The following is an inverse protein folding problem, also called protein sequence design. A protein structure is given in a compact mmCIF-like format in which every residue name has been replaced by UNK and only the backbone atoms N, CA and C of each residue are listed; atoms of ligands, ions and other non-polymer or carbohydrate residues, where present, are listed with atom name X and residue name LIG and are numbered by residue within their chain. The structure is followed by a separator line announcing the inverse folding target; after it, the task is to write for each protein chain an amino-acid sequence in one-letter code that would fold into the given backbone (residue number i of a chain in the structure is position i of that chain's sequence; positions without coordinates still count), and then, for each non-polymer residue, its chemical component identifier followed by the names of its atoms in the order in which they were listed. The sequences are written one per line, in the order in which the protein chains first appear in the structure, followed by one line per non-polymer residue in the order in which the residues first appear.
data_IF_485176913398
#
_entry.id   IF_485176913398
#
_cell.length_a   1.000
_cell.length_b   1.000
_cell.length_c   1.000
_cell.angle_alpha   90.00
_cell.angle_beta   90.00
_cell.angle_gamma   90.00
#
_symmetry.space_group_name_H-M   'P 1'
#
loop_
_entity.id
_entity.type
_entity.pdbx_description
1 polymer ?
#
# COMPACT_ATOMS: atom_id res chain seq x y z
N UNK A 1 0.94 -7.56 16.37
CA UNK A 1 1.40 -6.20 16.77
C UNK A 1 1.29 -6.17 18.10
N UNK A 2 0.00 -6.13 18.68
CA UNK A 2 -0.46 -5.93 20.08
C UNK A 2 0.27 -6.94 21.52
N UNK A 3 0.40 -7.86 20.72
CA UNK A 3 1.33 -8.95 21.67
C UNK A 3 2.59 -8.75 21.64
N UNK A 4 3.43 -8.46 20.58
CA UNK A 4 5.00 -7.72 20.56
C UNK A 4 5.05 -6.65 21.41
N UNK A 5 4.67 -5.55 20.82
CA UNK A 5 4.90 -4.19 21.67
C UNK A 5 3.70 -3.81 22.92
N UNK A 6 3.15 -4.63 22.94
CA UNK A 6 1.76 -4.21 24.25
C UNK A 6 0.39 -3.39 24.50
N UNK A 7 -0.27 -3.25 24.85
CA UNK A 7 -1.64 -2.12 24.60
C UNK A 7 -1.26 -0.62 24.83
N UNK A 8 -0.58 -0.45 25.64
CA UNK A 8 0.61 1.07 25.26
C UNK A 8 0.91 1.70 24.63
N UNK A 9 1.63 0.30 23.81
CA UNK A 9 2.35 1.00 22.30
C UNK A 9 2.19 0.60 21.22
N UNK A 10 0.99 0.35 20.88
CA UNK A 10 0.24 -0.11 19.60
C UNK A 10 0.26 0.73 19.03
N UNK A 11 -0.15 2.27 18.59
CA UNK A 11 -0.02 3.32 17.71
C UNK A 11 1.08 3.59 16.85
N UNK A 12 2.35 3.19 18.26
CA UNK A 12 3.39 3.34 17.99
C UNK A 12 3.87 2.02 16.80
N UNK A 13 3.64 1.45 17.15
CA UNK A 13 3.82 -0.15 16.73
C UNK A 13 3.04 -0.64 15.58
N UNK A 14 1.82 0.35 15.46
CA UNK A 14 1.52 0.38 13.92
C UNK A 14 1.74 1.01 12.74
N UNK A 15 2.46 2.18 13.44
CA UNK A 15 3.22 3.14 12.68
C UNK A 15 5.01 3.03 12.12
N UNK A 16 5.46 2.24 13.17
CA UNK A 16 6.54 1.38 12.70
C UNK A 16 6.41 0.62 11.43
N UNK A 17 4.89 -0.75 11.48
CA UNK A 17 4.58 -0.90 10.59
C UNK A 17 4.58 -0.66 9.39
N UNK A 18 3.78 0.30 9.23
CA UNK A 18 3.47 1.09 8.44
C UNK A 18 4.36 1.35 7.66
N UNK A 19 5.43 1.97 8.24
CA UNK A 19 7.02 2.69 7.28
C UNK A 19 7.59 1.66 6.84
N UNK A 20 7.65 0.77 7.40
CA UNK A 20 8.68 -0.22 7.15
C UNK A 20 7.76 -0.80 5.97
N UNK A 21 6.47 -0.94 5.94
CA UNK A 21 5.78 -1.45 4.80
C UNK A 21 5.98 -0.55 3.60
N UNK A 22 5.44 0.45 3.50
CA UNK A 22 5.98 1.90 2.88
C UNK A 22 7.69 1.86 2.42
N UNK A 23 8.62 1.69 2.51
CA UNK A 23 9.67 1.57 2.38
C UNK A 23 9.80 0.20 1.70
N UNK A 24 9.35 -1.01 2.14
CA UNK A 24 9.95 -2.52 1.32
C UNK A 24 8.86 -2.21 -0.11
N UNK A 25 7.71 -1.32 -0.28
CA UNK A 25 6.59 -1.04 -1.78
C UNK A 25 7.96 -0.09 -2.52
N UNK A 26 7.71 1.24 -1.66
CA UNK A 26 9.25 2.16 -2.66
C UNK A 26 10.43 1.30 -3.24
N UNK A 27 11.16 0.67 -2.24
CA UNK A 27 11.99 0.20 -3.00
C UNK A 27 11.55 -1.23 -3.76
N UNK A 28 10.63 -1.84 -3.73
CA UNK A 28 10.06 -2.70 -5.22
C UNK A 28 10.05 -1.69 -6.20
N UNK A 29 9.27 -0.99 -5.89
CA UNK A 29 9.02 -0.04 -6.98
C UNK A 29 10.37 -0.02 -7.35
N UNK A 30 11.09 1.05 -7.24
CA UNK A 30 12.67 1.36 -7.86
C UNK A 30 13.54 0.48 -8.52
N UNK A 31 13.40 -1.07 -7.78
CA UNK A 31 14.19 -2.39 -7.96
C UNK A 31 13.78 -2.37 -9.31
N UNK A 32 12.13 -2.93 -9.45
CA UNK A 32 11.75 -3.39 -10.21
C UNK A 32 11.42 -2.52 -11.83
N UNK A 33 11.40 -1.12 -11.24
CA UNK A 33 11.28 0.00 -12.25
C UNK A 33 12.67 0.00 -13.40
N UNK A 34 13.89 -0.15 -12.38
CA UNK A 34 15.19 -0.32 -12.79
C UNK A 34 15.57 -1.34 -13.95
N UNK A 35 15.01 -2.54 -13.53
CA UNK A 35 15.53 -3.97 -13.54
C UNK A 35 13.98 -3.50 -15.00
N UNK A 36 13.63 -3.31 -15.18
CA UNK A 36 12.90 -3.16 -16.19
C UNK A 36 13.02 -2.68 -17.20
N UNK A 37 13.34 -1.16 -16.94
CA UNK A 37 14.13 -0.53 -17.62
C UNK A 37 15.37 -1.01 -18.82
N UNK A 38 16.34 -1.52 -17.93
CA UNK A 38 17.54 -1.79 -17.70
C UNK A 38 17.52 -3.43 -18.92
N UNK A 39 15.99 -4.12 -18.70
CA UNK A 39 15.72 -5.22 -19.83
C UNK A 39 15.20 -4.60 -21.03
N UNK A 40 14.46 -3.90 -21.16
CA UNK A 40 14.02 -2.84 -22.70
C UNK A 40 14.81 -1.79 -23.24
N UNK A 41 16.16 -1.34 -22.05
CA UNK A 41 16.27 -0.54 -22.60
C UNK A 41 17.68 -1.00 -24.26
N UNK A 42 17.61 -0.01 -25.40
CA UNK A 42 17.81 -0.87 -26.37
C UNK A 42 17.10 -1.75 -27.36
N UNK A 43 16.17 -2.09 -26.91
CA UNK A 43 15.12 -3.04 -27.52
C UNK A 43 14.20 -2.39 -28.69
N UNK A 44 14.59 -2.60 -30.10
CA UNK A 44 13.43 -1.76 -31.18
C UNK A 44 12.37 -2.06 -31.04
N UNK A 45 11.31 -1.64 -31.09
CA UNK A 45 9.77 -1.30 -31.12
C UNK A 45 9.62 -2.86 -31.38
N UNK A 46 9.97 -3.63 -30.19
CA UNK A 46 9.39 -4.91 -30.19
C UNK A 46 7.82 -5.13 -30.49
N UNK A 47 7.19 -6.20 -31.06
CA UNK A 47 5.86 -7.28 -30.72
C UNK A 47 6.04 -7.18 -29.02
N UNK A 48 4.81 -7.07 -28.70
CA UNK A 48 4.12 -7.50 -26.72
C UNK A 48 4.68 -8.62 -26.65
N UNK A 49 4.99 -10.06 -27.85
CA UNK A 49 5.12 -10.84 -27.11
C UNK A 49 6.58 -11.10 -26.97
N UNK A 50 7.63 -10.64 -27.50
CA UNK A 50 8.76 -10.11 -27.77
C UNK A 50 9.16 -9.76 -26.67
N UNK A 51 8.56 -8.59 -26.40
CA UNK A 51 8.85 -8.04 -24.60
C UNK A 51 8.52 -8.83 -23.50
N UNK A 52 7.12 -9.25 -23.64
CA UNK A 52 7.01 -10.13 -22.45
C UNK A 52 8.45 -11.63 -22.37
N UNK A 53 8.65 -11.78 -23.55
CA UNK A 53 9.80 -12.90 -23.43
C UNK A 53 11.07 -12.14 -22.48
N UNK A 54 11.35 -11.05 -23.00
CA UNK A 54 12.30 -10.59 -21.85
C UNK A 54 12.02 -10.49 -20.53
N UNK A 55 11.17 -9.57 -20.01
CA UNK A 55 10.67 -9.45 -18.57
C UNK A 55 10.38 -10.87 -17.89
N UNK A 56 9.52 -12.02 -18.84
CA UNK A 56 9.77 -13.07 -18.00
C UNK A 56 10.82 -14.06 -17.01
N UNK A 57 11.67 -13.29 -17.21
CA UNK A 57 13.04 -14.10 -16.63
C UNK A 57 12.78 -13.02 -14.99
N UNK A 58 12.36 -11.84 -14.72
CA UNK A 58 11.77 -11.02 -13.40
C UNK A 58 11.28 -11.61 -12.70
N UNK A 59 10.46 -12.71 -13.22
CA UNK A 59 9.00 -13.06 -12.47
C UNK A 59 9.90 -13.92 -11.54
N UNK A 60 11.20 -14.53 -12.15
CA UNK A 60 11.63 -15.83 -10.79
C UNK A 60 12.09 -14.86 -9.70
N UNK A 61 12.56 -13.81 -9.83
CA UNK A 61 13.06 -12.87 -8.61
C UNK A 61 11.32 -12.76 -7.72
N UNK A 62 10.07 -12.67 -8.26
CA UNK A 62 9.38 -12.65 -7.48
C UNK A 62 8.65 -14.01 -6.60
N UNK A 63 8.99 -15.08 -7.51
CA UNK A 63 8.94 -16.55 -6.92
C UNK A 63 10.00 -16.54 -5.89
N UNK A 64 11.16 -16.09 -6.36
CA UNK A 64 12.26 -16.46 -4.79
C UNK A 64 11.84 -15.58 -3.91
N UNK A 65 11.42 -14.39 -4.45
CA UNK A 65 10.90 -13.49 -2.90
C UNK A 65 9.69 -13.90 -2.01
N UNK A 66 8.89 -14.38 -3.21
CA UNK A 66 7.35 -15.25 -2.17
C UNK A 66 8.45 -16.57 -1.19
N UNK A 67 8.95 -17.41 -1.76
CA UNK A 67 9.75 -18.27 -1.16
C UNK A 67 10.37 -17.52 -0.13
N UNK A 68 10.93 -17.16 0.30
CA UNK A 68 11.73 -16.02 0.93
C UNK A 68 11.34 -15.69 2.22
N UNK A 69 9.78 -14.98 1.82
CA UNK A 69 8.95 -14.84 2.77
C UNK A 69 8.22 -15.91 3.90
N UNK A 70 8.15 -16.77 2.74
CA UNK A 70 7.47 -18.20 3.05
C UNK A 70 8.34 -18.93 4.49
N UNK A 71 9.95 -19.06 4.35
CA UNK A 71 10.90 -19.35 4.98
C UNK A 71 10.78 -18.53 6.69
N UNK A 72 10.65 -16.94 6.15
CA UNK A 72 10.81 -15.89 7.44
C UNK A 72 9.27 -16.17 7.72
N UNK A 73 8.32 -15.97 7.31
CA UNK A 73 6.92 -16.83 8.01
C UNK A 73 7.25 -17.75 9.06
N UNK A 74 8.06 -19.32 8.85
CA UNK A 74 7.69 -20.12 9.50
C UNK A 74 8.91 -19.49 10.77
N UNK A 75 9.10 -18.77 10.87
CA UNK A 75 10.76 -18.24 12.12
C UNK A 75 9.82 -17.23 12.68
N UNK A 76 8.69 -17.02 12.65
CA UNK A 76 7.82 -16.11 13.09
C UNK A 76 7.28 -17.09 14.74
N UNK A 77 8.16 -16.27 15.95
CA UNK A 77 7.56 -16.52 17.47
C UNK A 77 6.53 -16.94 17.52
N UNK A 78 5.85 -18.04 17.83
CA UNK A 78 4.60 -18.65 18.52
C UNK A 78 4.67 -17.50 20.19
N UNK A 79 4.01 -16.50 19.66
CA UNK A 79 3.76 -15.67 20.85
C UNK A 79 2.44 -15.67 21.47
N UNK A 80 1.37 -16.48 21.18
CA UNK A 80 0.53 -17.32 21.94
C UNK A 80 0.06 -18.46 22.34
N UNK A 81 0.17 -19.47 23.33
CA UNK A 81 -0.35 -20.09 23.91
C UNK A 81 -1.21 -20.52 23.23
N UNK A 82 -1.59 -21.72 22.16
CA UNK A 82 -2.46 -22.23 21.24
C UNK A 82 -3.49 -22.49 22.42
N UNK A 83 -4.50 -22.44 21.97
CA UNK A 83 -6.21 -23.28 23.24
C UNK A 83 -5.61 -24.76 22.66
N UNK A 84 -5.04 -25.89 23.05
CA UNK A 84 -5.05 -27.06 22.71
C UNK A 84 -6.65 -27.56 22.17
N UNK A 85 -7.42 -26.86 22.82
CA UNK A 85 -8.60 -27.32 23.12
C UNK A 85 -9.67 -26.98 21.53
N UNK A 86 -9.16 -25.72 20.92
CA UNK A 86 -9.43 -24.85 19.80
C UNK A 86 -8.92 -25.70 18.55
N UNK A 87 -10.08 -26.71 17.91
CA UNK A 87 -9.89 -27.66 16.85
C UNK A 87 -10.23 -26.59 15.77
N UNK A 88 -10.32 -26.35 14.53
CA UNK A 88 -10.73 -25.61 13.21
C UNK A 88 -11.94 -26.34 12.87
N UNK A 89 -13.23 -25.42 13.10
CA UNK A 89 -14.15 -26.18 12.52
C UNK A 89 -14.55 -25.91 11.17
N UNK A 90 -14.14 -26.92 10.01
CA UNK A 90 -14.67 -27.04 8.67
C UNK A 90 -15.86 -26.48 8.39
N UNK A 91 -16.73 -27.17 9.03
CA UNK A 91 -18.00 -26.93 8.74
C UNK A 91 -18.86 -26.04 8.98
N UNK A 92 -18.10 -24.90 10.02
CA UNK A 92 -18.42 -23.51 10.12
C UNK A 92 -17.98 -23.04 9.82
N UNK A 93 -16.71 -23.07 9.12
CA UNK A 93 -16.05 -22.31 8.12
C UNK A 93 -16.82 -22.35 6.84
N UNK A 94 -17.25 -23.67 6.54
CA UNK A 94 -17.84 -23.40 4.86
C UNK A 94 -19.03 -23.42 4.73
N UNK A 95 -19.92 -23.06 5.79
CA UNK A 95 -20.99 -22.26 6.07
C UNK A 95 -21.11 -20.97 5.81
N UNK A 96 -19.69 -20.04 6.43
CA UNK A 96 -19.76 -18.79 6.73
C UNK A 96 -20.11 -17.98 7.64
N UNK A 97 -20.40 -18.89 8.73
CA UNK A 97 -20.69 -18.61 9.93
C UNK A 97 -20.15 -17.64 10.80
N UNK A 98 -18.47 -18.14 10.61
CA UNK A 98 -17.46 -17.14 11.22
C UNK A 98 -17.45 -15.73 10.66
N UNK A 99 -17.50 -15.66 9.75
CA UNK A 99 -17.70 -14.20 8.56
C UNK A 99 -19.02 -13.84 9.20
N UNK A 100 -20.31 -14.54 8.75
CA UNK A 100 -21.37 -13.84 9.36
C UNK A 100 -21.80 -13.26 10.24
N UNK A 101 -20.90 -13.76 12.02
CA UNK A 101 -20.86 -13.82 13.20
C UNK A 101 -19.93 -12.36 13.37
N UNK A 102 -18.90 -12.42 12.16
CA UNK A 102 -17.90 -11.30 12.77
C UNK A 102 -17.92 -9.78 11.48
N UNK A 103 -18.78 -10.31 10.39
CA UNK A 103 -19.75 -8.85 9.97
C UNK A 103 -20.55 -8.15 10.72
N UNK A 104 -21.72 -9.33 11.30
CA UNK A 104 -22.40 -8.77 12.15
C UNK A 104 -22.12 -8.14 13.63
N UNK A 105 -20.99 -8.50 14.40
CA UNK A 105 -19.85 -7.53 14.76
C UNK A 105 -19.57 -6.30 14.74
N UNK A 106 -18.79 -6.21 13.75
CA UNK A 106 -18.41 -5.34 13.03
C UNK A 106 -19.83 -3.93 12.28
N UNK A 107 -20.67 -4.76 12.15
CA UNK A 107 -21.90 -3.65 12.09
C UNK A 107 -22.81 -2.97 13.32
N UNK A 108 -22.83 -3.57 13.95
CA UNK A 108 -23.27 -3.29 15.30
C UNK A 108 -22.11 -2.07 15.86
N UNK A 109 -21.06 -1.89 15.25
CA UNK A 109 -20.42 -0.82 15.80
C UNK A 109 -20.03 0.70 14.68
N UNK A 110 -21.20 1.56 14.84
CA UNK A 110 -20.85 2.62 13.78
C UNK A 110 -19.00 2.84 13.76
N UNK A 111 -18.69 3.34 14.61
CA UNK A 111 -17.39 3.95 14.52
C UNK A 111 -16.47 2.65 13.78
N UNK A 112 -16.48 1.81 13.99
CA UNK A 112 -15.92 0.54 13.15
C UNK A 112 -16.46 0.53 11.51
N UNK A 113 -17.38 1.10 11.42
CA UNK A 113 -18.46 0.72 9.89
C UNK A 113 -17.16 2.36 9.03
N UNK A 114 -17.48 3.14 10.13
CA UNK A 114 -16.67 4.61 9.22
C UNK A 114 -15.16 4.22 8.70
N UNK A 115 -14.24 4.04 9.95
CA UNK A 115 -13.32 3.46 9.63
C UNK A 115 -12.56 2.55 9.10
N UNK A 116 -13.42 1.46 8.84
CA UNK A 116 -13.46 1.05 7.31
C UNK A 116 -13.61 1.20 5.64
N UNK A 117 -14.79 2.10 5.60
CA UNK A 117 -15.62 2.55 5.39
C UNK A 117 -14.01 3.71 4.20
N UNK A 118 -13.86 4.39 5.69
CA UNK A 118 -12.65 5.54 5.15
C UNK A 118 -11.09 4.67 4.62
N UNK A 119 -10.94 3.85 5.61
CA UNK A 119 -9.59 3.09 4.91
C UNK A 119 -10.12 2.63 3.74
N UNK A 120 -11.08 1.95 3.09
CA UNK A 120 -11.47 1.44 1.86
C UNK A 120 -11.58 2.18 0.97
N UNK A 121 -11.80 3.64 1.16
CA UNK A 121 -12.00 4.95 0.17
C UNK A 121 -10.77 5.39 -0.10
N UNK A 122 -9.63 5.16 1.00
CA UNK A 122 -8.25 5.57 0.53
C UNK A 122 -7.44 4.90 -0.57
N UNK A 123 -7.56 3.39 -0.08
CA UNK A 123 -6.65 2.36 -0.71
C UNK A 123 -7.54 2.36 -2.17
N UNK A 124 -8.54 2.21 -2.46
CA UNK A 124 -9.72 2.71 -3.73
C UNK A 124 -9.29 3.96 -4.45
N UNK A 125 -9.07 5.00 -3.96
CA UNK A 125 -8.12 6.02 -4.25
C UNK A 125 -7.07 6.06 -5.14
N UNK A 126 -5.89 5.44 -3.95
CA UNK A 126 -4.92 4.95 -3.84
C UNK A 126 -4.84 4.32 -5.93
N UNK A 127 -5.32 2.75 -5.44
CA UNK A 127 -5.44 2.40 -6.81
C UNK A 127 -5.96 2.80 -7.85
N UNK A 128 -7.19 3.65 -8.08
CA UNK A 128 -7.38 3.47 -9.23
C UNK A 128 -6.19 5.08 -10.04
N UNK A 129 -5.56 5.96 -8.96
CA UNK A 129 -4.54 6.48 -9.08
C UNK A 129 -3.17 6.02 -9.99
N UNK A 130 -3.13 4.53 -9.39
CA UNK A 130 -2.18 3.88 -9.89
C UNK A 130 -2.11 3.25 -11.22
N UNK A 131 -3.77 3.21 -11.40
CA UNK A 131 -4.36 2.90 -12.80
C UNK A 131 -4.62 3.45 -13.79
N UNK A 132 -4.51 5.10 -13.38
CA UNK A 132 -5.22 5.76 -14.68
C UNK A 132 -3.88 6.89 -14.77
N UNK A 133 -2.59 7.27 -13.53
CA UNK A 133 -1.90 8.68 -13.95
C UNK A 133 -0.84 7.93 -14.47
N UNK A 134 -0.32 6.40 -15.36
CA UNK A 134 0.63 6.13 -16.05
C UNK A 134 0.12 7.10 -17.45
N UNK A 135 -1.25 6.17 -18.24
CA UNK A 135 -1.81 6.86 -19.06
C UNK A 135 -1.78 8.22 -19.13
N UNK A 136 -2.13 9.23 -18.29
CA UNK A 136 -2.27 10.43 -18.16
C UNK A 136 -1.32 11.03 -18.50
N UNK A 137 -0.11 10.74 -17.63
CA UNK A 137 1.09 10.73 -17.93
C UNK A 137 1.78 10.83 -19.62
N UNK A 138 1.59 10.30 -20.20
CA UNK A 138 1.86 9.61 -21.12
C UNK A 138 0.82 10.12 -22.63
N UNK A 139 0.20 10.26 -21.80
CA UNK A 139 -0.94 11.60 -23.10
C UNK A 139 -1.37 12.71 -22.76
N UNK A 140 -1.00 13.55 -21.49
CA UNK A 140 -1.11 14.58 -21.38
C UNK A 140 0.35 15.58 -20.94
N UNK A 141 1.24 14.78 -20.54
CA UNK A 141 2.29 15.31 -20.05
C UNK A 141 3.66 15.22 -20.89
N UNK A 142 3.34 14.26 -22.00
CA UNK A 142 4.31 13.75 -22.92
C UNK A 142 5.21 12.93 -22.49
N UNK A 143 4.97 12.48 -21.18
CA UNK A 143 6.32 11.57 -20.27
C UNK A 143 5.96 9.74 -21.04
N UNK A 144 7.38 9.08 -21.26
CA UNK A 144 7.17 7.89 -22.01
C UNK A 144 8.01 7.36 -21.14
N UNK A 145 8.79 7.68 -19.69
CA UNK A 145 9.60 6.94 -19.28
C UNK A 145 8.93 6.77 -17.85
N UNK A 146 8.93 5.41 -17.96
CA UNK A 146 8.11 4.37 -16.60
C UNK A 146 9.01 4.82 -15.28
N UNK A 147 10.59 4.98 -15.38
CA UNK A 147 11.23 5.50 -14.09
C UNK A 147 10.70 6.27 -13.71
N UNK A 148 10.49 7.55 -14.67
CA UNK A 148 9.97 9.07 -14.33
C UNK A 148 8.49 9.15 -13.34
N UNK A 149 7.63 8.23 -14.11
CA UNK A 149 6.64 8.15 -13.99
C UNK A 149 5.82 7.22 -12.65
N UNK A 150 6.79 6.26 -12.31
CA UNK A 150 6.56 5.48 -11.11
C UNK A 150 7.52 6.12 -9.78
N UNK A 151 8.21 7.04 -10.58
CA UNK A 151 9.34 7.38 -9.20
C UNK A 151 8.01 8.91 -9.00
N UNK A 152 7.46 9.70 -9.56
CA UNK A 152 6.48 10.92 -9.10
C UNK A 152 5.34 9.84 -8.47
N UNK A 153 4.95 9.07 -8.96
CA UNK A 153 3.73 8.11 -8.11
C UNK A 153 4.12 7.45 -6.79
N UNK A 154 5.47 7.27 -6.62
CA UNK A 154 6.06 6.27 -5.83
C UNK A 154 6.43 7.65 -4.70
N UNK A 155 6.21 9.21 -4.57
CA UNK A 155 5.96 9.94 -3.97
C UNK A 155 4.80 10.43 -2.77
N UNK A 156 3.72 9.98 -3.31
CA UNK A 156 2.31 9.27 -2.24
C UNK A 156 3.05 8.23 -1.07
N UNK A 157 3.62 7.20 -1.40
CA UNK A 157 3.99 6.49 0.12
C UNK A 157 5.19 7.31 0.48
N UNK A 158 5.97 8.14 0.25
CA UNK A 158 6.41 9.00 0.97
C UNK A 158 5.75 9.95 1.98
N UNK A 159 4.12 10.64 1.00
CA UNK A 159 3.46 11.58 2.01
C UNK A 159 3.04 10.50 2.83
N UNK A 160 2.68 9.15 2.77
CA UNK A 160 1.84 8.34 3.68
C UNK A 160 2.95 7.94 5.12
N UNK A 161 4.16 7.65 4.51
CA UNK A 161 5.33 7.40 5.36
C UNK A 161 5.31 8.81 6.67
N UNK A 162 5.54 9.82 5.98
CA UNK A 162 5.53 10.88 6.01
C UNK A 162 4.26 11.44 7.63
N UNK A 163 3.11 11.65 6.83
CA UNK A 163 1.79 11.66 7.12
C UNK A 163 1.45 10.67 8.40
N UNK A 164 1.97 9.29 8.22
CA UNK A 164 1.71 8.19 9.52
C UNK A 164 2.73 8.65 10.49
N UNK A 165 3.79 9.00 10.23
CA UNK A 165 4.58 9.23 11.73
C UNK A 165 4.64 10.18 12.39
N UNK A 166 4.17 11.47 11.73
CA UNK A 166 3.32 12.84 12.26
C UNK A 166 1.76 12.71 12.90
N UNK A 167 1.04 11.30 12.71
CA UNK A 167 -0.11 10.48 13.02
C UNK A 167 0.13 10.21 14.45
N UNK A 168 1.32 9.42 14.33
CA UNK A 168 1.85 8.66 15.14
C UNK A 168 1.98 9.09 16.41
N UNK A 169 3.22 10.43 16.25
CA UNK A 169 3.69 11.10 17.24
C UNK A 169 2.49 12.02 17.68
N UNK A 170 1.46 12.42 17.03
CA UNK A 170 0.72 13.33 17.87
C UNK A 170 -0.14 12.80 18.57
N UNK A 171 -0.32 11.74 18.16
CA UNK A 171 -1.55 10.65 18.95
C UNK A 171 -1.19 9.78 20.47
N UNK A 172 0.09 10.42 21.31
CA UNK A 172 0.79 10.43 22.16
C UNK A 172 -0.36 9.87 23.19
N UNK A 173 -0.53 8.61 23.22
CA UNK A 173 -1.23 8.17 25.08
C UNK A 173 -3.13 8.42 24.08
N UNK A 174 -3.30 9.21 22.91
CA UNK A 174 -4.96 9.12 22.32
C UNK A 174 -5.10 8.58 21.01
N UNK A 175 -5.97 8.16 20.88
CA UNK A 175 -6.26 7.85 19.36
C UNK A 175 -6.74 9.97 18.64
N UNK A 176 -5.97 10.32 18.31
CA UNK A 176 -6.28 11.62 17.52
C UNK A 176 -7.21 11.94 16.28
N UNK A 177 -8.45 12.00 16.55
CA UNK A 177 -9.23 11.82 14.95
C UNK A 177 -9.52 12.80 14.70
N UNK A 178 -9.13 13.96 15.01
CA UNK A 178 -9.03 15.23 14.09
C UNK A 178 -7.74 15.44 13.07
N UNK A 179 -6.85 14.62 13.14
CA UNK A 179 -6.08 14.29 12.21
C UNK A 179 -6.78 13.61 10.12
N UNK A 180 -7.87 13.09 10.86
CA UNK A 180 -8.85 12.34 9.64
C UNK A 180 -8.95 13.80 9.04
N UNK A 181 -9.74 14.56 9.26
CA UNK A 181 -10.01 15.57 8.11
C UNK A 181 -8.80 16.32 7.78
N UNK A 182 -8.30 16.59 8.38
CA UNK A 182 -7.11 16.56 7.42
C UNK A 182 -6.17 16.32 6.70
N UNK A 183 -6.03 14.85 6.60
CA UNK A 183 -5.53 14.35 5.88
C UNK A 183 -6.98 13.76 4.44
N UNK A 184 -7.71 13.95 4.72
CA UNK A 184 -8.70 13.91 3.79
C UNK A 184 -8.68 15.16 2.47
N UNK A 185 -8.50 16.61 3.31
CA UNK A 185 -8.25 17.75 3.17
C UNK A 185 -6.97 17.87 2.44
N UNK A 186 -5.93 17.20 2.54
CA UNK A 186 -4.60 16.67 1.59
C UNK A 186 -4.85 16.09 0.44
N UNK A 187 -5.93 14.76 0.63
CA UNK A 187 -6.08 14.07 -1.02
C UNK A 187 -7.01 14.90 -1.39
N UNK A 188 -7.86 15.39 -1.34
CA UNK A 188 -8.97 16.52 -1.39
C UNK A 188 -7.86 17.22 -2.43
N UNK A 189 -7.42 18.20 -1.66
CA UNK A 189 -6.83 19.17 -2.62
C UNK A 189 -5.16 18.50 -3.92
N UNK A 190 -4.82 17.68 -3.22
CA UNK A 190 -4.02 16.79 -4.28
C UNK A 190 -4.56 16.52 -5.28
N UNK A 191 -6.07 15.75 -5.60
CA UNK A 191 -6.95 15.23 -6.59
C UNK A 191 -7.17 16.59 -7.27
N UNK A 192 -7.59 17.43 -6.86
CA UNK A 192 -8.23 18.56 -7.51
C UNK A 192 -6.88 19.49 -8.66
N UNK A 193 -5.78 19.08 -8.38
CA UNK A 193 -4.85 19.89 -8.24
C UNK A 193 -4.35 18.93 -9.68
N UNK A 194 -4.26 17.77 -9.25
CA UNK A 194 -3.19 16.90 -10.27
C UNK A 194 -3.59 16.93 -12.14
N UNK A 195 -5.07 17.32 -12.16
CA UNK A 195 -5.44 18.03 -13.66
C UNK A 195 -5.29 18.73 -13.72
N UNK A 196 -4.39 19.83 -13.28
CA UNK A 196 -4.33 21.30 -13.57
C UNK A 196 -2.97 21.38 -13.56
N UNK A 197 -2.14 20.89 -13.32
CA UNK A 197 -0.81 20.72 -13.32
C UNK A 197 -0.32 19.82 -14.53
N UNK A 198 0.41 20.81 -15.44
CA UNK A 198 1.24 20.30 -16.73
C UNK A 198 2.70 19.57 -16.62
N UNK A 199 3.12 19.93 -15.54
CA UNK A 199 4.52 19.81 -15.23
C UNK A 199 4.62 18.57 -14.46
N UNK A 200 5.40 17.57 -14.94
CA UNK A 200 5.74 16.43 -13.99
C UNK A 200 6.74 16.96 -12.49
N UNK A 201 7.09 17.97 -12.27
CA UNK A 201 7.98 18.38 -10.56
C UNK A 201 6.51 19.13 -9.99
N UNK A 202 5.11 19.60 -10.98
CA UNK A 202 4.71 19.91 -9.88
C UNK A 202 3.20 18.91 -9.35
N UNK A 203 3.13 17.97 -10.64
CA UNK A 203 2.43 16.71 -10.24
C UNK A 203 2.79 16.19 -9.03
N UNK A 204 4.73 16.32 -8.84
CA UNK A 204 5.27 15.31 -7.91
C UNK A 204 4.77 16.07 -6.61
N UNK A 205 4.13 17.14 -6.47
CA UNK A 205 4.19 17.72 -5.04
C UNK A 205 2.53 17.59 -4.69
N UNK A 206 2.12 17.15 -5.70
CA UNK A 206 0.22 17.09 -5.28
C UNK A 206 0.57 15.53 -5.16
N UNK A 207 1.27 14.73 -5.65
CA UNK A 207 1.81 13.09 -5.15
C UNK A 207 2.07 13.16 -3.48
N UNK A 208 2.20 14.11 -2.95
CA UNK A 208 2.71 13.95 -1.58
C UNK A 208 2.07 14.14 -0.46
N UNK A 209 0.81 14.85 -1.05
CA UNK A 209 -0.56 15.21 -0.55
C UNK A 209 -1.47 14.35 -0.38
N UNK A 210 -1.48 13.13 -1.89
CA UNK A 210 -2.33 12.30 -1.60
C UNK A 210 -2.03 11.00 -0.78
#
# INVERSE_FOLDING_TARGET
IKELVGPNKLTEGNGWVQSVTMIAILSGIVVFSALFELRLDGAPAMAPEQSLQLIAPLGWILVAGSLLELVLAYRLPQLRETDSAARFDWQRYRRGESLKSNLSLLLQKRSVIFSVAGLALFWSISQVMLAVFPAFAEQHLDQHNTFVIQGVMALSGIGIMIGSAVAGRLSHGYINLSLIPIGAIGIALGLILLPQLTDMRAQAGAFLLI
#
